data_IF_935822917651
#
_entry.id   IF_935822917651
#
_cell.length_a   1.000
_cell.length_b   1.000
_cell.length_c   1.000
_cell.angle_alpha   90.00
_cell.angle_beta   90.00
_cell.angle_gamma   90.00
#
_symmetry.space_group_name_H-M   'P 1'
#
loop_
_entity.id
_entity.type
_entity.pdbx_description
1 polymer ?
#
# COMPACT_ATOMS: atom_id res chain seq x y z
N UNK A 1 70.23 -0.90 -49.94
CA UNK A 1 70.32 -0.82 -48.31
C UNK A 1 68.74 -0.48 -48.36
N UNK A 2 67.61 -1.12 -47.85
CA UNK A 2 66.23 -1.09 -47.85
C UNK A 2 66.26 -0.49 -46.28
N UNK A 3 65.29 0.79 -46.45
CA UNK A 3 64.49 1.39 -45.41
C UNK A 3 63.49 0.89 -44.50
N UNK A 4 63.70 0.69 -43.50
CA UNK A 4 63.04 0.13 -42.37
C UNK A 4 61.33 1.08 -42.25
N UNK A 5 60.39 0.70 -42.65
CA UNK A 5 58.93 1.52 -41.99
C UNK A 5 58.40 0.77 -40.71
N UNK A 6 58.65 2.05 -39.84
CA UNK A 6 58.26 1.61 -38.38
C UNK A 6 56.64 1.82 -38.36
N UNK A 7 55.95 0.75 -38.31
CA UNK A 7 54.43 1.04 -38.33
C UNK A 7 53.95 1.53 -36.73
N UNK A 8 53.87 2.76 -36.71
CA UNK A 8 52.78 3.18 -35.42
C UNK A 8 51.32 2.44 -34.92
N UNK A 9 51.69 0.98 -33.76
CA UNK A 9 50.32 1.16 -33.75
C UNK A 9 49.07 1.76 -33.18
N UNK A 10 48.44 2.60 -33.12
CA UNK A 10 47.73 3.59 -32.02
C UNK A 10 46.56 2.73 -31.62
N UNK A 11 46.44 2.41 -30.63
CA UNK A 11 45.84 1.60 -29.39
C UNK A 11 45.17 2.71 -29.04
N UNK A 12 43.59 2.67 -29.52
CA UNK A 12 42.28 3.38 -28.84
C UNK A 12 41.82 2.68 -28.25
N UNK A 13 41.82 3.85 -26.68
CA UNK A 13 41.88 3.75 -25.43
C UNK A 13 39.77 3.77 -25.22
N UNK A 14 39.00 3.03 -26.11
CA UNK A 14 37.41 2.82 -25.45
C UNK A 14 37.15 3.73 -24.15
N UNK A 15 37.58 5.27 -23.90
CA UNK A 15 36.76 4.93 -22.41
C UNK A 15 34.63 4.60 -22.51
N UNK A 16 34.41 3.80 -21.79
CA UNK A 16 33.01 3.95 -21.90
C UNK A 16 32.61 5.03 -20.71
N UNK A 17 32.13 5.85 -21.05
CA UNK A 17 31.33 6.88 -20.60
C UNK A 17 30.18 5.93 -19.46
N UNK A 18 29.91 6.06 -18.17
CA UNK A 18 28.70 5.67 -17.62
C UNK A 18 27.70 6.32 -18.36
N UNK A 19 26.42 5.33 -19.14
CA UNK A 19 25.27 5.69 -19.61
C UNK A 19 24.85 6.43 -18.28
N UNK A 20 24.02 7.48 -18.50
CA UNK A 20 23.06 7.94 -16.72
C UNK A 20 21.88 7.08 -17.06
N UNK A 21 21.80 6.70 -15.77
CA UNK A 21 20.31 5.83 -15.37
C UNK A 21 19.94 6.62 -15.31
N UNK A 22 18.66 6.93 -16.47
CA UNK A 22 17.71 8.30 -16.42
C UNK A 22 16.61 6.91 -15.69
N UNK A 23 16.49 8.03 -14.57
CA UNK A 23 15.23 7.27 -13.43
C UNK A 23 13.77 7.80 -13.95
N UNK A 24 13.22 6.58 -14.32
CA UNK A 24 12.34 6.66 -15.30
C UNK A 24 11.06 7.77 -13.70
N UNK A 25 10.66 8.73 -13.94
CA UNK A 25 9.65 9.68 -13.35
C UNK A 25 8.41 8.80 -12.68
N UNK A 26 7.99 9.09 -11.31
CA UNK A 26 7.40 7.94 -10.26
C UNK A 26 5.52 8.42 -11.57
N UNK A 27 5.13 7.13 -11.44
CA UNK A 27 4.08 7.23 -12.59
C UNK A 27 2.86 7.60 -11.31
N UNK A 28 1.75 8.80 -12.30
CA UNK A 28 1.14 9.44 -11.05
C UNK A 28 -0.13 8.28 -11.18
N UNK A 29 -0.60 8.19 -9.72
CA UNK A 29 -1.63 6.70 -9.72
C UNK A 29 -2.25 7.36 -8.90
N UNK A 30 -3.83 7.04 -9.01
CA UNK A 30 -4.63 7.14 -7.99
C UNK A 30 -4.38 6.80 -6.32
N UNK A 31 -4.70 7.33 -5.48
CA UNK A 31 -4.11 7.15 -4.35
C UNK A 31 -5.25 7.03 -3.35
N UNK A 32 -5.24 5.77 -2.58
CA UNK A 32 -6.38 5.92 -1.76
C UNK A 32 -6.82 6.86 -0.22
N UNK A 33 -8.20 7.26 -0.87
CA UNK A 33 -8.51 8.12 0.77
C UNK A 33 -8.76 6.85 2.21
N UNK A 34 -9.54 7.70 2.41
CA UNK A 34 -10.14 6.54 4.17
C UNK A 34 -11.60 7.06 3.58
N UNK A 35 -12.45 5.87 3.67
CA UNK A 35 -13.68 5.62 3.92
C UNK A 35 -14.47 6.37 4.95
N UNK A 36 -15.49 7.28 4.78
CA UNK A 36 -16.47 7.97 5.78
C UNK A 36 -18.03 7.64 5.63
N UNK A 37 -18.10 7.24 6.61
CA UNK A 37 -20.19 6.67 6.70
C UNK A 37 -21.07 7.86 5.94
N UNK A 38 -20.68 8.60 5.85
CA UNK A 38 -20.96 9.88 5.55
C UNK A 38 -21.10 9.65 4.02
N UNK A 39 -20.64 8.94 3.08
CA UNK A 39 -20.66 8.82 1.71
C UNK A 39 -21.76 7.69 1.65
N UNK A 40 -22.06 7.44 0.64
CA UNK A 40 -23.25 6.63 -0.01
C UNK A 40 -22.78 5.28 -0.23
N UNK A 41 -22.59 4.02 0.30
CA UNK A 41 -21.50 2.94 -0.61
C UNK A 41 -22.06 2.53 -1.93
N UNK A 42 -23.51 2.59 -2.17
CA UNK A 42 -24.16 2.45 -3.47
C UNK A 42 -23.21 2.64 -4.94
N UNK A 43 -22.79 3.69 -4.61
CA UNK A 43 -22.02 4.34 -5.78
C UNK A 43 -20.21 3.57 -5.84
N UNK A 44 -20.22 2.83 -5.56
CA UNK A 44 -18.56 1.99 -5.35
C UNK A 44 -19.04 0.77 -6.09
N UNK A 45 -18.23 0.36 -6.57
CA UNK A 45 -17.94 -0.94 -6.80
C UNK A 45 -16.36 -1.32 -5.50
N UNK A 46 -16.80 -2.41 -4.91
CA UNK A 46 -16.11 -3.17 -3.20
C UNK A 46 -15.20 -4.00 -3.90
N UNK A 47 -14.11 -3.85 -3.46
CA UNK A 47 -13.07 -5.52 -3.63
C UNK A 47 -12.54 -5.35 -2.59
N UNK A 48 -11.71 -6.68 -2.12
CA UNK A 48 -10.71 -6.82 -0.94
C UNK A 48 -9.43 -6.11 -1.18
N UNK A 49 -8.95 -5.43 -0.38
CA UNK A 49 -7.79 -4.48 -0.25
C UNK A 49 -6.48 -5.34 -0.13
N UNK A 50 -6.35 -5.78 -0.67
CA UNK A 50 -4.98 -6.81 -0.82
C UNK A 50 -3.66 -6.06 0.02
N UNK A 51 -2.86 -7.00 0.80
CA UNK A 51 -1.82 -6.53 1.41
C UNK A 51 -0.61 -7.19 0.60
N UNK A 52 -0.71 -6.56 0.00
CA UNK A 52 0.83 -6.76 -1.23
C UNK A 52 1.82 -5.73 -1.70
N UNK A 53 2.42 -5.59 -2.71
CA UNK A 53 3.60 -4.75 -3.21
C UNK A 53 2.84 -4.46 -4.52
N UNK A 54 2.29 -2.79 -4.44
CA UNK A 54 1.82 -2.22 -5.75
C UNK A 54 2.24 -2.13 -6.56
N UNK A 55 2.65 -2.83 -7.87
CA UNK A 55 3.00 -3.15 -9.03
C UNK A 55 2.31 -2.56 -9.85
N UNK A 56 3.44 -1.54 -10.69
CA UNK A 56 2.83 -0.96 -12.07
C UNK A 56 3.41 -1.16 -13.31
N UNK A 57 2.65 -2.03 -14.29
CA UNK A 57 2.76 -2.67 -15.32
C UNK A 57 2.96 -0.99 -16.47
N UNK A 58 4.08 -1.27 -17.19
CA UNK A 58 3.91 0.32 -18.20
C UNK A 58 3.38 -0.13 -19.24
N UNK A 59 3.40 -1.99 -20.14
CA UNK A 59 3.26 -2.66 -20.96
C UNK A 59 4.62 -3.27 -21.93
N UNK A 60 5.80 -3.22 -20.82
CA UNK A 60 7.01 -3.52 -20.93
C UNK A 60 7.65 -3.84 -19.68
N UNK A 61 7.48 -3.12 -18.24
CA UNK A 61 8.28 -3.39 -17.51
C UNK A 61 7.48 -3.23 -16.38
N UNK A 62 7.99 -3.96 -14.96
CA UNK A 62 6.92 -4.18 -13.68
C UNK A 62 7.72 -3.07 -13.01
N UNK A 63 6.97 -2.17 -12.18
CA UNK A 63 7.86 -0.83 -11.74
C UNK A 63 7.26 -0.90 -10.34
N UNK A 64 7.63 -0.50 -9.19
CA UNK A 64 7.00 -0.13 -7.92
C UNK A 64 6.40 1.09 -8.12
N UNK A 65 5.84 1.76 -7.02
CA UNK A 65 5.16 3.05 -7.46
C UNK A 65 6.09 4.31 -7.31
N UNK A 66 7.25 4.11 -6.79
CA UNK A 66 8.45 5.10 -7.40
C UNK A 66 8.72 5.49 -8.44
N UNK A 67 8.40 4.18 -9.35
CA UNK A 67 9.19 4.39 -10.60
C UNK A 67 10.37 3.38 -10.86
N UNK A 68 10.72 3.07 -9.34
CA UNK A 68 11.83 1.92 -9.61
C UNK A 68 11.42 1.01 -10.27
N UNK A 69 12.36 0.21 -11.33
CA UNK A 69 11.65 -1.49 -12.03
C UNK A 69 11.57 -2.39 -10.49
N UNK A 70 11.07 -3.17 -10.41
CA UNK A 70 10.55 -4.67 -10.11
C UNK A 70 11.35 -6.09 -10.73
N UNK A 71 12.39 -6.44 -10.51
CA UNK A 71 13.02 -7.38 -10.89
C UNK A 71 11.93 -8.76 -10.30
N UNK A 72 11.39 -9.25 -12.00
CA UNK A 72 10.66 -10.05 -12.13
C UNK A 72 11.61 -10.95 -13.03
N UNK A 73 11.01 -12.48 -12.54
CA UNK A 73 11.00 -13.43 -13.82
C UNK A 73 11.12 -12.59 -15.29
N UNK A 74 11.66 -13.36 -16.56
CA UNK A 74 10.91 -13.04 -17.74
C UNK A 74 9.43 -14.21 -17.81
N UNK A 75 9.85 -14.89 -17.54
CA UNK A 75 8.33 -15.64 -17.56
C UNK A 75 7.16 -15.07 -16.68
N UNK A 76 7.02 -14.39 -15.64
CA UNK A 76 6.35 -13.74 -15.08
C UNK A 76 5.67 -12.53 -15.84
N UNK A 77 6.51 -11.68 -16.92
CA UNK A 77 6.12 -10.48 -16.85
C UNK A 77 5.95 -11.11 -18.99
N UNK A 78 6.32 -12.00 -19.45
CA UNK A 78 6.58 -11.69 -20.93
C UNK A 78 4.37 -12.55 -21.61
N UNK A 79 4.00 -13.27 -20.69
CA UNK A 79 2.36 -13.42 -20.97
C UNK A 79 1.86 -12.01 -20.80
N UNK A 80 2.35 -10.54 -19.84
CA UNK A 80 1.59 -9.76 -19.39
C UNK A 80 1.37 -9.06 -20.69
N UNK A 81 -0.13 -8.74 -20.72
CA UNK A 81 -0.31 -7.43 -22.07
C UNK A 81 -0.01 -6.48 -22.38
N UNK A 82 0.22 -5.52 -23.64
CA UNK A 82 1.43 -4.66 -24.14
C UNK A 82 0.11 -3.68 -23.70
N UNK A 83 -0.20 -3.07 -22.41
CA UNK A 83 -0.90 -2.36 -22.25
C UNK A 83 -0.37 -1.83 -20.74
N UNK A 84 -0.42 -0.89 -19.98
CA UNK A 84 -0.92 -0.17 -18.76
C UNK A 84 -1.56 -1.29 -17.49
N UNK A 85 -1.34 -1.63 -16.83
CA UNK A 85 -1.96 -2.31 -15.87
C UNK A 85 -1.51 -1.84 -14.71
N UNK A 86 -2.63 -1.79 -13.61
CA UNK A 86 -2.30 -1.21 -12.04
C UNK A 86 -2.83 -2.32 -11.05
N UNK A 87 -2.02 -3.20 -10.50
CA UNK A 87 -2.44 -3.50 -9.81
C UNK A 87 -1.47 -4.32 -8.18
N UNK A 88 -1.65 -4.98 -7.42
CA UNK A 88 -0.85 -5.40 -6.40
C UNK A 88 -0.53 -6.94 -6.30
N UNK A 89 1.06 -7.21 -6.64
CA UNK A 89 1.85 -8.38 -6.19
C UNK A 89 0.96 -9.18 -5.16
N UNK A 90 0.82 -10.20 -4.73
CA UNK A 90 0.44 -10.58 -4.19
C UNK A 90 0.60 -12.32 -3.67
N UNK A 91 1.19 -12.63 -2.34
CA UNK A 91 1.01 -14.11 -2.26
C UNK A 91 0.38 -15.28 -1.26
N UNK A 92 -0.39 -13.85 -0.86
CA UNK A 92 -1.62 -14.83 0.01
C UNK A 92 -1.94 -13.62 1.14
N UNK A 93 -2.53 -13.34 2.61
CA UNK A 93 -3.06 -12.94 3.50
C UNK A 93 -1.85 -13.53 4.31
N UNK A 94 -1.60 -12.43 5.22
CA UNK A 94 -0.67 -12.92 5.97
C UNK A 94 0.98 -13.20 5.92
N UNK A 95 1.49 -12.43 4.38
CA UNK A 95 2.62 -12.81 3.47
C UNK A 95 3.67 -11.97 3.02
N UNK A 96 2.97 -10.81 3.81
CA UNK A 96 3.28 -9.34 3.09
C UNK A 96 5.05 -9.52 3.08
N UNK A 97 5.74 -9.90 4.24
CA UNK A 97 7.12 -10.00 4.63
C UNK A 97 7.84 -10.91 3.75
N UNK A 98 7.21 -11.69 3.49
CA UNK A 98 7.80 -12.73 2.15
C UNK A 98 7.45 -12.12 0.81
N UNK A 99 6.64 -11.54 0.47
CA UNK A 99 6.44 -11.02 -1.08
C UNK A 99 7.66 -10.18 -0.75
N UNK A 100 7.35 -9.25 0.44
CA UNK A 100 8.36 -7.71 0.44
C UNK A 100 9.97 -8.07 -0.10
N UNK A 101 9.92 -9.61 0.25
CA UNK A 101 12.06 -9.59 0.72
C UNK A 101 11.87 -10.51 -0.65
N UNK A 102 10.85 -10.97 -1.46
CA UNK A 102 10.96 -11.62 -3.15
C UNK A 102 11.28 -10.50 -3.81
N UNK A 103 10.45 -9.70 -3.71
CA UNK A 103 10.15 -8.40 -4.94
C UNK A 103 11.35 -7.19 -4.99
N UNK A 104 12.11 -7.26 -3.65
CA UNK A 104 13.27 -6.50 -3.38
C UNK A 104 14.53 -7.12 -3.75
N UNK A 105 14.89 -8.46 -3.89
CA UNK A 105 15.90 -9.14 -4.49
C UNK A 105 16.70 -8.43 -6.05
N UNK A 106 17.59 -8.01 -6.24
CA UNK A 106 18.43 -8.18 -7.57
C UNK A 106 18.11 -8.82 -8.48
N UNK A 107 17.84 -10.18 -7.77
CA UNK A 107 18.46 -11.72 -9.15
C UNK A 107 16.88 -11.90 -7.94
N UNK A 108 15.92 -12.41 -9.43
CA UNK A 108 14.63 -13.00 -8.97
C UNK A 108 14.84 -14.57 -8.09
N UNK A 109 13.87 -14.91 -7.60
CA UNK A 109 13.83 -16.21 -7.44
C UNK A 109 12.69 -16.96 -7.74
N UNK A 110 12.91 -18.05 -8.68
CA UNK A 110 11.90 -18.41 -9.74
C UNK A 110 10.57 -19.10 -8.33
N UNK A 111 11.07 -19.89 -7.82
CA UNK A 111 10.06 -20.21 -6.84
C UNK A 111 9.25 -19.75 -6.02
N UNK A 112 10.05 -18.83 -5.54
CA UNK A 112 9.29 -17.42 -4.62
C UNK A 112 8.52 -16.55 -5.65
N UNK A 113 8.40 -16.56 -7.07
CA UNK A 113 7.67 -15.67 -7.74
C UNK A 113 7.10 -16.80 -8.54
N UNK A 114 6.98 -18.21 -8.54
CA UNK A 114 5.65 -18.88 -8.78
C UNK A 114 4.45 -19.24 -7.78
N UNK A 115 4.47 -19.02 -6.69
CA UNK A 115 3.49 -18.11 -5.48
C UNK A 115 2.81 -17.25 -6.32
N UNK A 116 3.57 -15.65 -6.91
CA UNK A 116 2.69 -14.79 -6.76
C UNK A 116 1.63 -14.54 -7.25
N UNK A 117 0.91 -13.89 -7.12
CA UNK A 117 -0.60 -13.53 -8.21
C UNK A 117 -0.35 -11.70 -8.32
N UNK A 118 -0.39 -11.22 -9.64
CA UNK A 118 -0.75 -9.75 -10.26
C UNK A 118 -1.84 -9.66 -10.12
N UNK A 119 -2.63 -9.27 -9.20
CA UNK A 119 -3.66 -8.87 -8.74
C UNK A 119 -4.22 -7.62 -9.43
N UNK A 120 -4.59 -7.29 -10.51
CA UNK A 120 -4.94 -6.02 -10.89
C UNK A 120 -6.33 -5.52 -10.76
N UNK A 121 -6.43 -4.40 -10.48
CA UNK A 121 -7.51 -3.42 -10.01
C UNK A 121 -7.62 -2.15 -10.90
N UNK A 122 -6.39 -1.87 -11.68
CA UNK A 122 -6.91 -0.74 -12.15
C UNK A 122 -6.18 -0.49 -13.57
N UNK A 123 -7.08 0.13 -14.63
CA UNK A 123 -6.24 0.34 -16.26
C UNK A 123 -5.61 1.61 -16.27
N UNK A 124 -4.28 2.23 -16.13
CA UNK A 124 -3.83 3.59 -16.19
C UNK A 124 -3.95 4.16 -17.11
N UNK A 125 -4.83 5.23 -17.30
CA UNK A 125 -4.88 6.16 -18.47
C UNK A 125 -6.27 5.85 -19.05
N UNK A 126 -6.58 4.54 -19.01
CA UNK A 126 -8.02 4.00 -19.90
C UNK A 126 -9.21 5.24 -19.39
N UNK A 127 -10.37 4.99 -20.87
CA UNK A 127 -11.15 6.09 -21.10
C UNK A 127 -12.27 5.50 -20.39
N UNK A 128 -13.30 6.32 -19.75
CA UNK A 128 -14.60 5.73 -19.48
C UNK A 128 -14.78 5.83 -17.97
N UNK A 129 -15.76 5.25 -17.39
CA UNK A 129 -15.86 4.84 -16.36
C UNK A 129 -15.52 3.73 -15.66
N UNK A 130 -15.29 3.92 -13.79
CA UNK A 130 -14.96 2.36 -13.37
C UNK A 130 -15.09 1.45 -13.85
N UNK A 131 -16.53 1.35 -13.67
CA UNK A 131 -17.42 0.16 -14.02
C UNK A 131 -17.00 -0.72 -15.31
N UNK A 132 -16.90 0.22 -16.23
CA UNK A 132 -16.43 -0.04 -17.70
C UNK A 132 -14.99 -0.52 -17.62
N UNK A 133 -14.29 0.24 -16.99
CA UNK A 133 -12.95 -0.37 -16.97
C UNK A 133 -12.56 -1.54 -16.00
N UNK A 134 -13.36 -1.80 -14.93
CA UNK A 134 -13.64 -3.23 -14.22
C UNK A 134 -13.93 -4.31 -15.31
N UNK A 135 -14.59 -4.36 -15.56
CA UNK A 135 -15.19 -5.24 -16.96
C UNK A 135 -14.13 -5.34 -17.65
N UNK A 136 -13.28 -4.17 -18.71
CA UNK A 136 -12.23 -4.93 -19.23
C UNK A 136 -11.49 -5.04 -18.52
N UNK A 137 -10.52 -5.07 -17.67
CA UNK A 137 -9.68 -5.71 -16.75
C UNK A 137 -10.03 -7.36 -16.87
N UNK A 138 -11.08 -7.72 -16.43
CA UNK A 138 -11.48 -9.02 -16.43
C UNK A 138 -11.57 -9.62 -18.00
N UNK A 139 -12.07 -8.95 -18.93
CA UNK A 139 -11.32 -9.26 -20.47
C UNK A 139 -10.06 -9.45 -20.95
N UNK A 140 -9.48 -8.00 -20.65
CA UNK A 140 -8.16 -8.54 -20.54
C UNK A 140 -7.05 -9.54 -19.93
N UNK A 141 -7.67 -9.84 -18.76
CA UNK A 141 -6.97 -10.81 -17.96
C UNK A 141 -7.42 -12.39 -18.48
N UNK A 142 -8.58 -12.61 -18.79
CA UNK A 142 -8.71 -13.82 -19.51
C UNK A 142 -8.49 -13.62 -21.28
N UNK A 143 -8.13 -12.71 -21.47
CA UNK A 143 -7.75 -12.71 -22.88
C UNK A 143 -6.13 -13.07 -22.81
N UNK A 144 -5.16 -12.64 -21.44
CA UNK A 144 -4.19 -13.05 -21.77
C UNK A 144 -3.34 -13.88 -21.50
N UNK A 145 -4.21 -14.99 -21.00
CA UNK A 145 -3.84 -16.45 -20.47
C UNK A 145 -2.71 -17.01 -19.28
N UNK A 146 -2.53 -15.73 -18.86
CA UNK A 146 -1.26 -15.78 -17.85
C UNK A 146 -1.85 -16.06 -16.33
N UNK A 147 -1.36 -17.31 -16.18
CA UNK A 147 -2.06 -17.84 -14.67
C UNK A 147 -1.84 -16.95 -13.29
N UNK A 148 -0.93 -16.06 -13.32
CA UNK A 148 -0.48 -14.88 -12.49
C UNK A 148 -1.00 -14.06 -12.44
N UNK A 149 -1.86 -13.79 -13.95
CA UNK A 149 -2.37 -12.78 -13.86
C UNK A 149 -4.27 -12.53 -13.51
N UNK A 150 -3.92 -11.76 -12.36
CA UNK A 150 -5.73 -12.34 -11.78
C UNK A 150 -6.25 -10.88 -11.94
N UNK A 151 -7.61 -10.89 -12.13
CA UNK A 151 -8.37 -9.09 -12.61
C UNK A 151 -9.04 -9.17 -10.54
N UNK A 152 -8.90 -8.08 -10.33
CA UNK A 152 -10.03 -8.21 -8.85
C UNK A 152 -10.50 -7.83 -9.19
N UNK A 153 -11.69 -8.61 -8.11
CA UNK A 153 -13.38 -8.47 -7.84
C UNK A 153 -14.00 -7.50 -7.61
N UNK A 154 -14.61 -6.97 -8.75
CA UNK A 154 -15.19 -5.30 -8.34
C UNK A 154 -16.41 -5.79 -8.02
N UNK A 155 -17.41 -5.79 -7.15
CA UNK A 155 -18.60 -5.99 -7.18
C UNK A 155 -19.54 -4.73 -5.89
N UNK A 156 -20.84 -4.57 -6.15
CA UNK A 156 -21.33 -3.18 -5.54
C UNK A 156 -22.14 -4.04 -4.44
N UNK A 157 -22.16 -2.83 -3.29
CA UNK A 157 -23.18 -3.59 -2.13
C UNK A 157 -24.95 -2.99 -2.24
N UNK A 158 -25.33 -3.67 -1.29
CA UNK A 158 -26.98 -3.27 -1.35
C UNK A 158 -26.83 -1.57 -0.84
N UNK A 159 -26.35 -1.44 0.47
CA UNK A 159 -26.65 -0.62 1.58
C UNK A 159 -24.95 -0.77 2.64
N UNK A 160 -25.10 0.22 3.25
CA UNK A 160 -24.06 -0.39 4.80
C UNK A 160 -23.86 -1.27 5.29
N UNK A 161 -24.75 -1.78 5.90
CA UNK A 161 -24.92 -2.97 6.21
C UNK A 161 -24.04 -4.28 5.66
N UNK A 162 -24.28 -4.75 4.24
CA UNK A 162 -23.98 -5.59 3.08
C UNK A 162 -22.32 -4.74 3.26
N UNK A 163 -21.81 -3.49 3.21
CA UNK A 163 -20.77 -3.24 3.15
C UNK A 163 -20.06 -3.65 4.42
N UNK A 164 -20.47 -3.67 5.89
CA UNK A 164 -19.78 -3.81 7.19
C UNK A 164 -19.79 -5.26 7.05
N UNK A 165 -20.84 -6.43 6.74
CA UNK A 165 -20.58 -7.97 6.52
C UNK A 165 -19.54 -8.17 5.65
N UNK A 166 -19.33 -7.43 4.33
CA UNK A 166 -18.05 -7.56 3.57
C UNK A 166 -17.05 -7.70 4.11
N UNK A 167 -17.03 -6.36 4.47
CA UNK A 167 -15.26 -5.95 5.37
C UNK A 167 -15.23 -7.19 6.83
N UNK A 168 -16.79 -7.49 6.99
CA UNK A 168 -16.13 -8.72 8.72
C UNK A 168 -15.86 -10.10 7.58
N UNK A 169 -16.56 -10.45 6.69
CA UNK A 169 -16.07 -11.58 5.65
C UNK A 169 -14.59 -11.79 6.01
N UNK A 170 -14.07 -10.58 4.82
CA UNK A 170 -12.63 -10.57 4.76
C UNK A 170 -11.56 -10.54 6.07
N UNK A 171 -12.10 -9.69 7.08
CA UNK A 171 -11.05 -9.96 8.00
C UNK A 171 -11.03 -11.14 8.82
N UNK A 172 -12.27 -11.76 9.15
CA UNK A 172 -12.33 -13.39 9.75
C UNK A 172 -11.70 -14.09 8.79
N UNK A 173 -11.43 -13.37 7.55
CA UNK A 173 -10.49 -14.84 6.46
C UNK A 173 -9.52 -14.22 6.88
N UNK A 174 -8.54 -13.07 7.71
CA UNK A 174 -7.45 -12.53 8.07
C UNK A 174 -6.85 -11.52 6.76
N UNK A 175 -7.97 -11.19 5.74
CA UNK A 175 -7.70 -9.86 4.74
C UNK A 175 -7.32 -8.84 5.57
N UNK A 176 -6.87 -7.51 5.03
CA UNK A 176 -6.83 -6.43 5.47
C UNK A 176 -7.69 -4.98 5.44
N UNK A 177 -8.71 -5.16 4.79
CA UNK A 177 -9.69 -4.61 4.76
C UNK A 177 -11.15 -4.59 3.20
N UNK A 178 -11.14 -3.54 3.09
CA UNK A 178 -11.90 -3.18 1.90
C UNK A 178 -11.04 -1.80 0.86
N UNK A 179 -10.96 -2.17 -0.43
CA UNK A 179 -11.04 -0.81 -1.53
C UNK A 179 -12.69 -0.93 -1.94
N UNK A 180 -12.61 1.02 -2.35
CA UNK A 180 -13.92 1.01 -2.53
C UNK A 180 -14.15 2.43 -3.72
N UNK A 181 -14.29 1.78 -5.00
CA UNK A 181 -13.76 2.73 -6.09
C UNK A 181 -15.18 3.07 -6.73
N UNK A 182 -15.48 4.26 -7.20
CA UNK A 182 -16.41 4.82 -7.28
C UNK A 182 -16.61 4.47 -8.88
N UNK A 183 -17.64 3.79 -9.37
CA UNK A 183 -18.52 3.19 -10.13
C UNK A 183 -18.47 3.69 -11.70
N UNK A 184 -19.21 5.21 -11.19
CA UNK A 184 -19.17 6.51 -12.41
C UNK A 184 -17.22 7.38 -12.58
N UNK A 185 -16.72 7.03 -11.59
CA UNK A 185 -15.25 7.87 -11.78
C UNK A 185 -14.27 7.95 -13.26
N UNK A 186 -14.36 8.53 -13.33
CA UNK A 186 -12.95 8.65 -14.97
C UNK A 186 -11.78 7.82 -14.14
N UNK A 187 -11.11 7.75 -14.85
CA UNK A 187 -9.14 7.88 -14.54
C UNK A 187 -8.85 8.90 -14.02
N UNK A 188 -8.49 9.18 -12.59
CA UNK A 188 -7.52 10.07 -12.04
C UNK A 188 -6.22 9.71 -11.06
N UNK A 189 -5.41 10.79 -11.20
CA UNK A 189 -4.61 10.34 -10.20
C UNK A 189 -4.77 11.31 -9.01
N UNK A 190 -4.00 11.00 -8.04
CA UNK A 190 -3.87 11.37 -6.75
C UNK A 190 -4.64 10.95 -5.64
N UNK A 191 -5.42 11.88 -4.43
CA UNK A 191 -6.36 11.59 -3.78
C UNK A 191 -7.44 12.10 -3.95
N UNK A 192 -8.50 11.08 -3.77
CA UNK A 192 -9.87 11.72 -4.11
C UNK A 192 -11.23 10.95 -3.50
N UNK A 193 -12.58 11.14 -3.99
CA UNK A 193 -13.41 10.28 -2.77
C UNK A 193 -13.23 9.26 -4.33
N UNK A 194 -12.76 9.00 -5.24
CA UNK A 194 -13.18 8.02 -6.26
C UNK A 194 -12.65 7.09 -5.47
N UNK A 195 -11.18 6.74 -5.00
CA UNK A 195 -10.84 5.60 -4.66
C UNK A 195 -10.52 5.46 -2.99
N UNK A 196 -11.44 4.74 -2.23
CA UNK A 196 -11.18 4.80 -0.85
C UNK A 196 -11.05 3.65 -0.35
N UNK A 197 -10.27 3.38 1.05
CA UNK A 197 -9.81 2.13 1.89
C UNK A 197 -10.74 2.01 3.08
N UNK A 198 -11.41 1.46 3.29
CA UNK A 198 -12.25 0.85 4.68
C UNK A 198 -11.30 -0.34 5.25
N UNK A 199 -10.90 0.45 6.32
CA UNK A 199 -9.90 -1.30 7.32
C UNK A 199 -10.70 -1.30 8.86
N UNK A 200 -10.42 -2.16 9.50
CA UNK A 200 -11.06 -2.06 10.54
C UNK A 200 -10.20 -0.96 11.63
N UNK A 201 -11.00 -0.19 12.60
CA UNK A 201 -10.88 0.76 13.52
C UNK A 201 -10.70 -0.44 15.06
N UNK A 202 -9.39 -0.99 15.22
CA UNK A 202 -9.06 -1.57 16.34
C UNK A 202 -9.07 -0.67 17.23
N UNK A 203 -9.99 -0.72 18.23
CA UNK A 203 -9.62 0.29 19.52
C UNK A 203 -9.32 -1.15 20.54
N UNK A 204 -8.55 -0.11 21.63
CA UNK A 204 -8.27 -1.02 23.08
C UNK A 204 -7.64 -0.06 24.09
N UNK A 205 -7.35 -0.47 24.84
CA UNK A 205 -6.74 0.14 26.37
C UNK A 205 -5.44 0.01 26.88
N UNK A 206 -5.11 1.42 27.02
CA UNK A 206 -3.45 1.03 28.08
C UNK A 206 -3.38 2.02 28.87
N UNK A 207 -2.71 1.75 30.30
CA UNK A 207 -2.66 2.96 31.06
C UNK A 207 -1.44 3.91 30.44
N UNK A 208 -1.43 5.20 30.87
CA UNK A 208 -0.52 6.11 31.34
C UNK A 208 0.54 5.93 32.01
N UNK A 209 1.43 5.83 31.67
CA UNK A 209 2.71 5.47 32.75
C UNK A 209 3.67 6.82 32.76
N UNK A 210 3.44 7.93 31.55
CA UNK A 210 4.44 9.46 31.70
C UNK A 210 4.12 9.89 30.65
N UNK A 211 4.44 11.06 30.93
CA UNK A 211 4.36 12.42 29.63
C UNK A 211 5.06 12.47 29.28
N UNK A 212 5.74 12.60 27.90
CA UNK A 212 6.68 12.79 26.95
C UNK A 212 6.23 14.63 26.56
N UNK A 213 7.27 15.61 26.70
CA UNK A 213 7.43 17.24 26.46
C UNK A 213 7.16 17.27 24.96
N UNK A 214 6.50 18.04 24.13
CA UNK A 214 6.21 18.31 23.08
C UNK A 214 7.36 19.17 22.23
N UNK A 215 7.59 19.44 20.91
CA UNK A 215 8.38 19.84 20.19
C UNK A 215 8.13 20.69 19.20
N UNK A 216 8.74 22.25 18.78
CA UNK A 216 8.61 22.85 18.25
C UNK A 216 7.33 23.42 18.55
N UNK A 217 5.80 23.57 17.45
CA UNK A 217 4.63 24.22 18.30
C UNK A 217 3.83 23.66 20.07
N UNK A 218 4.41 22.61 19.92
CA UNK A 218 3.86 22.04 20.93
C UNK A 218 5.52 22.57 22.25
N UNK A 219 6.36 22.56 21.92
CA UNK A 219 7.25 22.95 23.06
C UNK A 219 6.34 23.67 24.59
N UNK A 220 7.00 22.94 26.13
CA UNK A 220 5.81 23.30 26.88
C UNK A 220 4.70 22.81 27.04
N UNK A 221 4.27 22.16 26.02
CA UNK A 221 3.17 21.08 26.35
C UNK A 221 3.34 19.47 26.00
N UNK A 222 2.37 18.88 26.36
CA UNK A 222 2.73 17.28 25.78
C UNK A 222 2.87 17.07 24.84
N UNK A 223 3.59 16.79 24.38
CA UNK A 223 4.13 16.00 22.53
C UNK A 223 3.22 14.25 22.28
N UNK A 224 3.70 13.63 23.76
CA UNK A 224 3.15 12.25 23.91
C UNK A 224 3.00 11.47 24.89
N UNK A 225 1.80 10.69 24.96
CA UNK A 225 1.36 9.66 26.41
C UNK A 225 2.58 8.50 26.24
N UNK A 226 2.76 8.00 27.10
CA UNK A 226 3.96 6.57 27.18
C UNK A 226 2.47 6.03 27.93
N UNK A 227 2.54 4.66 27.49
CA UNK A 227 1.41 4.10 28.16
C UNK A 227 1.95 2.53 27.75
N UNK A 228 1.34 2.00 28.96
CA UNK A 228 1.73 0.48 29.02
C UNK A 228 0.24 0.04 28.80
N UNK A 229 0.13 -1.58 28.03
CA UNK A 229 -0.63 -2.36 27.92
C UNK A 229 -0.90 -3.21 28.48
N UNK A 230 -2.48 -3.97 28.99
CA UNK A 230 -2.46 -4.96 29.85
C UNK A 230 -1.51 -6.08 29.67
N UNK A 231 -0.72 -6.07 28.67
CA UNK A 231 0.87 -7.15 28.12
C UNK A 231 1.72 -6.66 28.80
N UNK A 232 1.32 -5.68 29.28
CA UNK A 232 3.19 -4.65 29.47
C UNK A 232 4.10 -4.72 28.77
N UNK A 233 3.96 -4.27 27.50
CA UNK A 233 3.99 -4.01 26.49
C UNK A 233 3.57 -2.10 27.06
N UNK A 234 5.15 -1.31 25.99
CA UNK A 234 4.95 0.46 26.26
C UNK A 234 5.25 0.63 24.98
N UNK A 235 4.72 2.13 24.91
CA UNK A 235 5.18 2.55 23.29
C UNK A 235 4.25 4.13 23.73
N UNK A 236 4.35 5.00 22.82
CA UNK A 236 4.56 6.36 22.67
C UNK A 236 3.19 6.42 21.96
N UNK A 237 2.26 7.51 22.07
CA UNK A 237 0.55 7.40 21.75
C UNK A 237 1.08 9.10 21.58
N UNK A 238 1.69 9.74 20.23
CA UNK A 238 1.43 11.45 19.92
C UNK A 238 0.24 11.79 18.92
N UNK A 239 -0.33 10.69 18.27
CA UNK A 239 -1.57 11.46 17.54
C UNK A 239 -3.19 11.27 18.36
N UNK A 240 -3.68 12.30 17.68
CA UNK A 240 -5.37 12.05 18.50
C UNK A 240 -5.57 13.00 19.56
N UNK A 241 -4.69 13.75 19.83
CA UNK A 241 -4.11 14.89 20.71
C UNK A 241 -4.63 15.83 20.62
N UNK A 242 -6.03 17.03 20.71
CA UNK A 242 -6.61 17.90 20.71
C UNK A 242 -5.35 19.38 21.84
N UNK A 243 -5.11 20.21 21.30
CA UNK A 243 -4.75 21.34 22.16
C UNK A 243 -5.24 21.30 23.34
N UNK A 244 -6.28 20.94 23.45
CA UNK A 244 -7.08 21.13 24.97
C UNK A 244 -6.08 20.00 26.12
N UNK A 245 -6.12 18.84 25.03
CA UNK A 245 -5.07 17.56 25.89
C UNK A 245 -3.63 18.07 26.57
N UNK A 246 -3.28 18.55 25.06
CA UNK A 246 -1.65 18.60 25.79
C UNK A 246 -1.94 19.61 26.54
N UNK A 247 -2.47 20.58 26.60
CA UNK A 247 -2.44 21.71 27.99
C UNK A 247 -2.99 20.91 29.28
N UNK A 248 -3.87 20.14 29.11
CA UNK A 248 -4.20 19.36 30.32
C UNK A 248 -4.28 17.72 29.97
N UNK A 249 -3.28 16.78 29.94
CA UNK A 249 -3.04 15.59 29.70
C UNK A 249 -3.42 14.49 31.12
N UNK A 250 -4.09 13.66 30.31
CA UNK A 250 -4.93 12.50 31.24
C UNK A 250 -3.88 12.14 32.53
N UNK A 251 -3.82 12.22 33.29
CA UNK A 251 -3.23 11.65 34.67
C UNK A 251 -2.37 10.79 34.52
N UNK A 252 -0.82 10.24 34.75
CA UNK A 252 -0.23 8.83 35.47
C UNK A 252 -1.32 8.07 35.69
N UNK A 253 -1.16 6.60 35.30
CA UNK A 253 -1.98 5.83 36.06
C UNK A 253 -3.75 5.83 35.41
N UNK A 254 -4.08 6.95 34.63
CA UNK A 254 -5.64 6.94 34.36
C UNK A 254 -5.21 6.06 33.18
N UNK A 255 -6.35 5.23 32.67
CA UNK A 255 -6.56 4.01 31.70
C UNK A 255 -7.66 5.13 30.40
N UNK A 256 -6.69 4.73 29.46
CA UNK A 256 -7.08 5.42 28.11
C UNK A 256 -7.51 4.46 26.89
N UNK A 257 -8.31 4.59 26.15
CA UNK A 257 -8.52 4.01 24.56
C UNK A 257 -8.17 4.66 23.67
N UNK A 258 -7.38 3.59 23.32
CA UNK A 258 -6.29 4.57 21.94
C UNK A 258 -6.87 3.65 20.34
N UNK A 259 -6.88 3.91 19.42
CA UNK A 259 -7.30 3.41 18.06
C UNK A 259 -5.75 3.28 17.28
N UNK A 260 -5.80 1.71 16.71
CA UNK A 260 -4.69 1.57 16.12
C UNK A 260 -4.98 0.73 14.74
N UNK A 261 -4.30 0.13 14.28
CA UNK A 261 -4.44 0.13 12.45
C UNK A 261 -4.05 -1.70 12.84
N UNK A 262 -3.20 -1.64 13.07
CA UNK A 262 -2.40 -3.44 13.00
C UNK A 262 -1.24 -3.39 13.93
N UNK A 263 -0.51 -4.07 14.28
CA UNK A 263 0.88 -4.53 15.14
C UNK A 263 1.69 -5.08 14.41
N UNK A 264 3.13 -4.52 14.76
CA UNK A 264 4.33 -4.97 14.53
C UNK A 264 4.77 -6.35 14.25
N UNK A 265 5.62 -6.75 13.90
CA UNK A 265 6.15 -8.31 14.32
C UNK A 265 6.40 -7.95 15.45
N UNK A 266 7.27 -6.93 16.33
CA UNK A 266 7.47 -7.18 17.72
C UNK A 266 5.66 -6.89 18.41
N UNK A 267 5.09 -7.23 17.95
CA UNK A 267 3.43 -7.18 18.42
C UNK A 267 3.35 -5.82 19.12
N UNK A 268 4.16 -4.66 18.97
CA UNK A 268 3.38 -3.10 19.21
C UNK A 268 2.67 -2.57 18.16
N UNK A 269 1.62 -1.44 18.85
CA UNK A 269 0.41 -1.06 17.61
C UNK A 269 1.11 0.19 16.57
N UNK A 270 0.33 -0.30 15.65
CA UNK A 270 0.99 0.66 14.07
C UNK A 270 -0.06 1.58 14.55
N UNK A 271 0.21 2.76 14.15
CA UNK A 271 -0.28 4.25 13.70
C UNK A 271 -1.33 4.28 15.32
N UNK A 272 -1.15 4.39 16.39
CA UNK A 272 -1.62 4.51 17.49
C UNK A 272 -2.08 6.14 17.92
N UNK A 273 -3.06 5.65 17.80
CA UNK A 273 -3.84 7.17 18.05
C UNK A 273 -4.99 7.53 19.36
N UNK A 274 -4.94 8.51 20.41
CA UNK A 274 -5.69 8.78 21.39
C UNK A 274 -6.96 8.71 21.06
N UNK A 275 -7.84 8.24 22.08
CA UNK A 275 -9.32 8.57 21.33
C UNK A 275 -10.06 9.26 22.77
N UNK A 276 -10.10 8.64 23.44
CA UNK A 276 -10.78 9.32 24.88
C UNK A 276 -9.89 8.68 26.11
N UNK A 277 -9.96 9.61 27.60
CA UNK A 277 -10.35 8.68 28.67
C UNK A 277 -11.14 7.48 29.06
N UNK A 278 -10.57 6.69 29.42
CA UNK A 278 -11.23 5.63 29.80
C UNK A 278 -12.00 5.63 30.99
N UNK A 279 -13.73 5.85 30.94
CA UNK A 279 -13.93 6.39 32.42
C UNK A 279 -14.83 4.94 32.50
N UNK A 280 -14.22 4.08 34.02
CA UNK A 280 -14.96 3.02 34.90
C UNK A 280 -16.32 3.19 34.57
N UNK A 281 -17.61 2.55 34.01
CA UNK A 281 -18.53 2.66 34.73
C UNK A 281 -18.90 1.82 35.88
#
# INVERSE_FOLDING_TARGET
MPASRRQLLITALAVALPYPRVVAAAPALPLLGVWSDALDPIAYLISEKYDGVRGVWDGMALRHRSGRPIPAPAWFTEPLPRMPLDGELWLGRGRFDALSASVRRERPVDAEWRQVRYMVFELPGAPGRFSERAQRIEKVVRQSGAPQLVAVEQSPVANREALRERLARVLALGGEGLALHRADAPYGTGRSDALLKLKPALDTEATVVAHHVGRGKYAGLLGALEVRTPQGRQFLIGSGLSDALRRDPPPVGSTITYRYRDFTRTGLPRFASFLRVHTAM
#
